data_IF_063128849000
#
_entry.id   IF_063128849000
#
_cell.length_a   1.000
_cell.length_b   1.000
_cell.length_c   1.000
_cell.angle_alpha   90.00
_cell.angle_beta   90.00
_cell.angle_gamma   90.00
#
_symmetry.space_group_name_H-M   'P 1'
#
loop_
_entity.id
_entity.type
_entity.pdbx_description
1 polymer ?
#
# COMPACT_ATOMS: atom_id res chain seq x y z
N UNK A 1 -23.72 20.51 -22.96
CA UNK A 1 -24.20 19.25 -22.15
C UNK A 1 -23.73 18.98 -20.87
N UNK A 2 -25.04 18.89 -19.54
CA UNK A 2 -24.85 18.66 -18.13
C UNK A 2 -23.96 17.34 -17.78
N UNK A 3 -23.03 17.73 -17.26
CA UNK A 3 -22.17 16.29 -17.13
C UNK A 3 -23.44 14.58 -16.21
N UNK A 4 -22.86 13.90 -16.34
CA UNK A 4 -23.36 12.38 -15.32
C UNK A 4 -23.43 13.15 -14.14
N UNK A 5 -22.80 13.42 -13.39
CA UNK A 5 -21.86 14.22 -12.07
C UNK A 5 -22.76 15.08 -11.68
N UNK A 6 -23.04 16.14 -12.79
CA UNK A 6 -23.80 17.31 -12.43
C UNK A 6 -25.21 17.09 -12.44
N UNK A 7 -25.67 16.09 -13.18
CA UNK A 7 -27.11 15.79 -12.78
C UNK A 7 -27.47 14.88 -11.74
N UNK A 8 -26.65 14.24 -11.44
CA UNK A 8 -26.24 13.33 -10.12
C UNK A 8 -26.30 14.31 -8.73
N UNK A 9 -25.59 15.71 -9.03
CA UNK A 9 -25.77 16.83 -7.89
C UNK A 9 -27.23 17.17 -7.77
N UNK A 10 -27.36 17.35 -8.89
CA UNK A 10 -28.70 18.15 -9.14
C UNK A 10 -29.95 17.52 -8.55
N UNK A 11 -29.81 16.30 -8.10
CA UNK A 11 -30.83 14.86 -8.01
C UNK A 11 -31.04 15.04 -6.19
N UNK A 12 -29.83 15.35 -5.83
CA UNK A 12 -29.09 15.49 -4.53
C UNK A 12 -30.47 16.54 -3.09
N UNK A 13 -31.47 15.53 -2.38
CA UNK A 13 -32.35 17.02 -2.07
C UNK A 13 -31.29 16.98 -0.56
N UNK A 14 -31.59 18.18 -0.09
CA UNK A 14 -30.70 18.80 1.19
C UNK A 14 -32.15 18.38 2.10
N UNK A 15 -31.86 17.95 3.76
CA UNK A 15 -32.72 18.39 4.26
C UNK A 15 -33.80 20.04 4.62
N UNK A 16 -33.06 21.13 3.80
CA UNK A 16 -33.74 21.89 4.08
C UNK A 16 -34.82 21.86 3.14
N UNK A 17 -34.97 20.86 1.62
CA UNK A 17 -36.15 20.73 1.20
C UNK A 17 -37.32 20.30 2.01
N UNK A 18 -37.01 19.37 2.50
CA UNK A 18 -38.00 18.88 3.41
C UNK A 18 -38.78 19.83 4.41
N UNK A 19 -38.21 21.01 5.06
CA UNK A 19 -38.07 21.59 5.59
C UNK A 19 -38.98 22.83 5.46
N UNK A 20 -38.16 23.01 4.04
CA UNK A 20 -39.85 24.10 3.08
C UNK A 20 -40.94 23.18 2.70
N UNK A 21 -40.68 22.06 2.39
CA UNK A 21 -42.63 21.09 2.12
C UNK A 21 -42.90 21.61 3.61
N UNK A 22 -42.55 21.33 4.45
CA UNK A 22 -43.13 21.21 6.01
C UNK A 22 -43.98 22.60 5.97
N UNK A 23 -43.35 23.37 5.78
CA UNK A 23 -43.54 24.63 6.07
C UNK A 23 -44.58 25.25 5.71
N UNK A 24 -44.24 24.94 4.30
CA UNK A 24 -45.42 25.14 3.28
C UNK A 24 -46.76 24.41 3.69
N UNK A 25 -46.72 23.23 4.23
CA UNK A 25 -48.25 22.42 4.13
C UNK A 25 -48.66 22.90 5.55
N UNK A 26 -47.97 23.52 6.55
CA UNK A 26 -48.52 23.82 7.66
C UNK A 26 -48.83 25.58 7.79
N UNK A 27 -48.54 26.07 6.52
CA UNK A 27 -48.35 27.57 6.43
C UNK A 27 -47.83 28.49 7.22
N UNK A 28 -46.60 28.25 7.44
CA UNK A 28 -45.95 28.91 8.24
C UNK A 28 -44.83 29.52 7.37
N UNK A 29 -43.93 30.62 6.88
CA UNK A 29 -43.39 31.47 6.81
C UNK A 29 -42.09 31.05 6.88
N UNK A 30 -40.93 31.54 6.33
CA UNK A 30 -39.71 30.80 6.16
C UNK A 30 -39.31 31.97 7.86
N UNK A 31 -39.86 33.32 7.11
CA UNK A 31 -39.61 34.41 8.60
C UNK A 31 -39.80 34.12 9.97
N UNK A 32 -41.29 33.61 9.90
CA UNK A 32 -41.77 32.45 11.02
C UNK A 32 -40.86 32.02 11.73
N UNK A 33 -40.36 31.06 10.89
CA UNK A 33 -39.29 29.74 11.03
C UNK A 33 -38.50 30.39 11.73
N UNK A 34 -37.88 31.78 11.60
CA UNK A 34 -36.48 32.08 11.88
C UNK A 34 -36.88 32.72 13.00
N UNK A 35 -38.09 33.31 13.35
CA UNK A 35 -38.36 34.10 14.58
C UNK A 35 -38.52 32.68 15.94
N UNK A 36 -39.36 32.17 15.36
CA UNK A 36 -39.72 30.59 16.42
C UNK A 36 -38.48 30.02 16.49
N UNK A 37 -36.93 29.53 15.63
CA UNK A 37 -35.73 29.04 16.18
C UNK A 37 -35.36 30.00 17.20
N UNK A 38 -35.43 31.37 16.93
CA UNK A 38 -34.44 32.69 17.40
C UNK A 38 -33.19 32.63 16.40
N UNK A 39 -33.26 32.40 15.13
CA UNK A 39 -32.43 32.67 14.10
C UNK A 39 -32.57 33.90 13.11
N UNK A 40 -31.27 34.55 12.69
CA UNK A 40 -31.57 35.33 11.18
C UNK A 40 -32.20 34.88 10.10
N UNK A 41 -33.36 35.43 9.53
CA UNK A 41 -33.73 34.71 8.40
C UNK A 41 -32.66 34.45 7.11
N UNK A 42 -31.57 34.58 6.84
CA UNK A 42 -30.15 34.65 6.17
C UNK A 42 -30.57 33.20 6.39
N UNK A 43 -29.81 33.15 8.06
CA UNK A 43 -29.40 31.33 8.21
C UNK A 43 -30.56 30.35 7.74
N UNK A 44 -31.93 30.70 8.23
CA UNK A 44 -32.57 30.01 7.70
C UNK A 44 -32.78 29.40 6.50
N UNK A 45 -32.21 30.61 5.26
CA UNK A 45 -32.41 30.57 4.05
C UNK A 45 -31.33 29.76 3.33
N UNK A 46 -29.57 29.86 3.94
CA UNK A 46 -29.06 29.00 3.99
C UNK A 46 -29.41 27.86 4.22
N UNK A 47 -29.97 27.35 5.52
CA UNK A 47 -29.70 25.94 6.00
C UNK A 47 -31.25 25.27 4.52
N UNK A 48 -32.18 25.82 4.25
CA UNK A 48 -33.07 25.49 3.38
C UNK A 48 -32.25 24.80 2.15
N UNK A 49 -31.53 26.06 1.64
CA UNK A 49 -30.60 25.94 0.64
C UNK A 49 -29.18 24.79 0.61
N UNK A 50 -29.16 23.98 1.68
CA UNK A 50 -28.15 23.06 1.89
C UNK A 50 -27.03 23.99 1.91
N UNK A 51 -26.83 25.08 1.98
CA UNK A 51 -25.56 26.04 1.91
C UNK A 51 -24.90 25.72 3.74
N UNK A 52 -25.85 25.50 4.24
CA UNK A 52 -24.89 25.80 5.85
C UNK A 52 -25.56 24.12 6.37
N UNK A 53 -24.55 23.52 6.80
CA UNK A 53 -24.95 21.99 7.55
C UNK A 53 -26.18 22.40 8.56
N UNK A 54 -26.83 21.39 9.00
CA UNK A 54 -27.87 21.28 9.99
C UNK A 54 -27.26 20.79 11.03
N UNK A 55 -26.94 21.49 12.18
CA UNK A 55 -26.50 21.04 13.62
C UNK A 55 -27.03 20.33 14.52
N UNK A 56 -26.83 19.97 15.40
CA UNK A 56 -27.60 18.83 16.53
C UNK A 56 -28.06 20.17 17.39
N UNK A 57 -27.77 21.05 17.63
CA UNK A 57 -28.72 22.58 17.97
C UNK A 57 -29.88 22.96 17.27
N UNK A 58 -29.34 22.56 15.78
CA UNK A 58 -30.21 23.19 15.02
C UNK A 58 -31.02 21.86 14.55
N UNK A 59 -31.12 20.98 14.65
CA UNK A 59 -32.15 19.63 15.28
C UNK A 59 -33.41 19.67 15.63
N UNK A 60 -32.35 20.19 17.00
CA UNK A 60 -33.84 20.28 18.36
C UNK A 60 -34.34 21.31 18.28
N UNK A 61 -33.67 22.23 17.58
CA UNK A 61 -34.32 23.74 17.23
C UNK A 61 -35.87 23.20 16.73
N UNK A 62 -35.33 22.74 15.70
CA UNK A 62 -36.52 22.20 14.22
C UNK A 62 -37.55 20.80 15.27
N UNK A 63 -37.40 20.48 15.56
CA UNK A 63 -38.13 19.19 16.73
C UNK A 63 -38.97 20.17 17.63
N UNK A 64 -38.16 21.14 17.95
CA UNK A 64 -39.56 22.06 19.11
C UNK A 64 -40.30 22.70 18.23
N UNK A 65 -40.24 23.19 16.70
CA UNK A 65 -40.90 23.77 16.48
C UNK A 65 -42.05 23.17 14.79
N UNK A 66 -41.18 22.35 14.64
CA UNK A 66 -42.22 21.90 13.91
C UNK A 66 -42.56 20.20 14.11
N UNK A 67 -42.04 19.75 15.31
CA UNK A 67 -42.78 18.74 15.98
C UNK A 67 -42.23 17.40 14.92
N UNK A 68 -41.05 16.95 14.26
CA UNK A 68 -40.37 16.24 13.65
C UNK A 68 -39.20 16.22 14.54
N UNK A 69 -38.64 14.64 15.23
CA UNK A 69 -37.47 14.29 15.79
C UNK A 69 -36.28 14.99 15.53
N UNK A 70 -34.90 15.32 16.40
CA UNK A 70 -33.93 15.90 15.74
C UNK A 70 -33.17 14.85 15.12
N UNK A 71 -33.47 13.00 15.48
CA UNK A 71 -32.53 12.16 15.14
C UNK A 71 -33.05 12.14 13.06
N UNK A 72 -34.36 12.72 13.00
CA UNK A 72 -34.68 12.30 11.20
C UNK A 72 -33.76 13.61 10.85
N UNK A 73 -33.77 14.46 11.33
CA UNK A 73 -33.24 15.59 10.73
C UNK A 73 -31.33 15.43 10.52
N UNK A 74 -31.24 14.82 11.92
CA UNK A 74 -29.44 14.43 12.19
C UNK A 74 -29.01 13.29 10.58
N UNK A 75 -30.57 12.65 10.36
CA UNK A 75 -30.39 11.36 9.34
C UNK A 75 -30.29 11.95 8.21
N UNK A 76 -31.20 12.72 7.65
CA UNK A 76 -31.25 13.28 6.63
C UNK A 76 -30.28 13.98 5.82
N UNK A 77 -29.49 14.59 6.80
CA UNK A 77 -28.02 15.81 6.57
C UNK A 77 -27.03 14.47 6.47
N UNK A 78 -26.78 14.06 7.61
CA UNK A 78 -26.32 12.52 7.50
C UNK A 78 -25.73 11.96 5.71
N UNK A 79 -26.95 11.80 5.11
CA UNK A 79 -27.03 10.98 4.43
C UNK A 79 -26.48 11.96 2.83
N UNK A 80 -27.16 13.05 2.76
CA UNK A 80 -27.34 14.48 2.18
C UNK A 80 -25.74 14.51 2.01
N UNK A 81 -25.01 14.89 2.97
CA UNK A 81 -23.70 15.23 3.05
C UNK A 81 -22.74 14.19 2.77
N UNK A 82 -23.12 13.15 3.40
CA UNK A 82 -22.21 11.76 2.43
C UNK A 82 -22.37 11.50 1.10
N UNK A 83 -23.33 11.45 0.28
CA UNK A 83 -23.93 11.81 -0.99
C UNK A 83 -23.10 12.67 -2.25
N UNK A 84 -23.13 14.19 -1.46
CA UNK A 84 -22.58 14.89 -1.86
C UNK A 84 -20.89 15.27 -1.98
N UNK A 85 -20.68 14.80 -0.80
CA UNK A 85 -19.08 14.47 -0.60
C UNK A 85 -18.17 13.34 -1.46
N UNK A 86 -19.05 12.37 -1.60
CA UNK A 86 -18.79 11.40 -2.24
C UNK A 86 -18.71 11.87 -4.19
N UNK A 87 -19.75 12.60 -4.13
CA UNK A 87 -19.83 12.74 -5.75
C UNK A 87 -19.10 14.20 -6.03
N UNK A 88 -18.20 14.64 -5.14
CA UNK A 88 -17.17 15.52 -5.23
C UNK A 88 -15.68 14.29 -5.23
N UNK A 89 -15.67 13.96 -3.82
CA UNK A 89 -14.56 13.43 -4.31
C UNK A 89 -14.46 12.41 -5.70
N UNK A 90 -15.72 11.99 -6.27
CA UNK A 90 -15.44 11.62 -7.65
C UNK A 90 -14.65 12.21 -8.81
N UNK A 91 -15.28 14.00 -8.87
CA UNK A 91 -14.48 14.93 -9.54
C UNK A 91 -13.45 15.19 -9.75
N UNK A 92 -12.63 15.27 -8.27
CA UNK A 92 -11.63 15.04 -7.65
C UNK A 92 -10.80 13.80 -8.23
N UNK A 93 -11.05 12.70 -7.77
CA UNK A 93 -10.55 11.74 -8.23
C UNK A 93 -10.28 11.45 -10.01
N UNK A 94 -11.45 12.06 -10.58
CA UNK A 94 -11.39 12.02 -12.14
C UNK A 94 -10.32 12.76 -12.51
N UNK A 95 -9.74 13.54 -11.67
CA UNK A 95 -8.58 14.95 -12.39
C UNK A 95 -7.24 13.87 -12.03
N UNK A 96 -7.36 12.84 -11.50
CA UNK A 96 -5.79 12.45 -11.01
C UNK A 96 -5.95 11.05 -11.63
N UNK A 97 -6.22 11.45 -13.20
CA UNK A 97 -5.76 10.08 -13.81
C UNK A 97 -4.44 10.00 -14.55
N UNK A 98 -3.70 11.30 -14.49
CA UNK A 98 -1.97 11.01 -15.11
C UNK A 98 -1.44 10.45 -14.22
N UNK A 99 -1.58 10.33 -13.02
CA UNK A 99 -0.95 9.77 -11.65
C UNK A 99 -1.62 8.41 -11.69
N UNK A 100 -2.64 7.95 -12.31
CA UNK A 100 -3.07 6.80 -12.29
C UNK A 100 -2.71 6.03 -13.25
N UNK A 101 -2.07 6.68 -14.04
CA UNK A 101 -1.40 6.02 -15.72
C UNK A 101 -0.29 5.81 -15.65
N UNK A 102 0.57 6.76 -14.39
CA UNK A 102 1.86 6.55 -14.26
C UNK A 102 2.42 4.52 -13.43
N UNK A 103 0.82 4.32 -12.92
CA UNK A 103 1.15 2.89 -12.18
C UNK A 103 1.03 1.43 -13.28
N UNK A 104 1.59 0.20 -13.16
CA UNK A 104 1.40 -0.67 -14.24
C UNK A 104 -0.39 -0.80 -13.50
N UNK A 105 -0.94 -0.61 -13.87
CA UNK A 105 -2.45 -0.74 -13.01
C UNK A 105 -3.24 -1.90 -13.81
N UNK A 106 -2.89 -2.61 -15.26
CA UNK A 106 -3.59 -3.54 -15.53
C UNK A 106 -3.14 -4.82 -14.81
N UNK A 107 -1.25 -5.29 -14.73
CA UNK A 107 -1.07 -5.89 -13.82
C UNK A 107 -1.07 -6.39 -12.63
N UNK A 108 -1.64 -4.97 -12.18
CA UNK A 108 -2.03 -5.17 -10.22
C UNK A 108 -3.68 -5.34 -10.49
N UNK A 109 -4.25 -5.46 -11.80
CA UNK A 109 -5.56 -5.39 -11.75
C UNK A 109 -5.48 -7.28 -11.55
N UNK A 110 -4.48 -7.66 -12.22
CA UNK A 110 -4.86 -8.89 -13.16
C UNK A 110 -4.37 -9.68 -11.84
N UNK A 111 -3.18 -9.18 -10.85
CA UNK A 111 -3.20 -9.97 -9.48
C UNK A 111 -3.94 -9.59 -8.67
N UNK A 112 -5.38 -8.93 -8.89
CA UNK A 112 -5.88 -8.61 -7.36
C UNK A 112 -5.51 -7.91 -6.58
N UNK A 113 -4.70 -6.89 -7.45
CA UNK A 113 -4.13 -5.95 -5.96
C UNK A 113 -5.27 -4.56 -6.57
N UNK A 114 -5.98 -4.66 -7.43
CA UNK A 114 -7.26 -3.81 -7.51
C UNK A 114 -7.85 -4.38 -7.81
N UNK A 115 -9.25 -3.05 -7.88
CA UNK A 115 -10.31 -4.14 -8.29
C UNK A 115 -10.81 -4.13 -9.88
N UNK A 116 -11.22 -5.08 -10.55
CA UNK A 116 -11.53 -5.30 -11.87
C UNK A 116 -12.27 -4.17 -12.48
N UNK A 117 -12.49 -2.89 -12.56
CA UNK A 117 -13.16 -1.95 -13.18
C UNK A 117 -12.24 -1.33 -13.73
N UNK A 118 -13.09 -0.63 -14.92
CA UNK A 118 -12.05 0.34 -15.98
C UNK A 118 -12.57 1.79 -15.38
N UNK A 119 -13.11 1.96 -14.35
CA UNK A 119 -14.03 3.32 -13.69
C UNK A 119 -12.58 3.90 -12.96
N UNK A 120 -11.61 4.92 -13.73
CA UNK A 120 -11.10 5.68 -13.22
C UNK A 120 -10.98 6.00 -11.66
N UNK A 121 -11.96 6.84 -10.81
CA UNK A 121 -12.27 7.31 -9.76
C UNK A 121 -11.92 6.00 -9.04
N UNK A 122 -12.51 5.17 -9.20
CA UNK A 122 -12.74 3.69 -8.40
C UNK A 122 -11.05 3.15 -8.06
N UNK A 123 -10.19 3.43 -9.40
CA UNK A 123 -8.97 2.74 -9.33
C UNK A 123 -8.12 3.94 -8.83
N UNK A 124 -8.14 5.03 -8.36
CA UNK A 124 -7.60 5.61 -8.11
C UNK A 124 -7.76 6.28 -6.91
N UNK A 125 -8.67 5.61 -6.33
CA UNK A 125 -8.94 5.62 -4.77
C UNK A 125 -8.51 4.13 -4.14
N UNK A 126 -8.99 3.63 -4.97
CA UNK A 126 -8.29 1.89 -4.83
C UNK A 126 -6.89 1.44 -4.73
N UNK A 127 -6.32 2.89 -5.37
CA UNK A 127 -4.57 2.67 -5.14
C UNK A 127 -4.49 3.62 -3.96
N UNK A 128 -5.11 4.62 -3.42
CA UNK A 128 -4.73 5.64 -2.31
C UNK A 128 -5.05 4.81 -1.29
N UNK A 129 -6.10 3.77 -1.39
CA UNK A 129 -6.27 3.30 -0.17
C UNK A 129 -4.96 1.88 -0.04
N UNK A 130 -4.95 1.47 -1.28
CA UNK A 130 -3.54 0.54 -1.12
C UNK A 130 -2.39 0.71 -0.70
N UNK A 131 -1.92 2.54 -0.68
CA UNK A 131 -1.00 2.84 -0.14
C UNK A 131 -1.16 3.07 1.12
N UNK A 132 -2.29 3.34 1.50
CA UNK A 132 -2.67 4.04 3.02
C UNK A 132 -2.40 5.69 3.11
N UNK A 133 -2.77 6.11 1.81
CA UNK A 133 -2.25 7.59 1.61
C UNK A 133 -3.88 8.60 1.69
N UNK A 134 -3.78 9.63 1.70
CA UNK A 134 -5.19 10.66 1.59
C UNK A 134 -5.28 11.15 0.39
N UNK A 135 -4.15 11.67 -0.35
CA UNK A 135 -4.06 11.84 -1.69
C UNK A 135 -2.86 11.80 -2.47
N UNK A 136 -3.18 11.93 -3.55
CA UNK A 136 -1.52 12.56 -4.72
C UNK A 136 -0.36 12.39 -4.03
N UNK A 137 -0.79 13.91 -3.49
CA UNK A 137 0.27 14.73 -2.74
C UNK A 137 0.86 14.05 -1.86
N UNK A 138 0.60 13.18 -0.59
CA UNK A 138 0.74 12.48 0.43
C UNK A 138 1.53 11.53 -0.10
N UNK A 139 0.99 10.97 -1.31
CA UNK A 139 2.13 10.26 -1.97
C UNK A 139 3.13 10.47 -2.48
N UNK A 140 3.61 11.51 -3.15
CA UNK A 140 4.23 11.99 -3.22
C UNK A 140 5.72 12.23 -2.87
N UNK A 141 5.11 12.88 -1.98
CA UNK A 141 5.69 13.55 -0.53
C UNK A 141 6.41 12.38 0.21
N UNK A 142 5.72 11.13 0.45
CA UNK A 142 6.02 10.12 1.68
C UNK A 142 7.49 9.24 -0.11
N UNK A 143 6.93 9.29 -0.93
CA UNK A 143 7.41 7.67 -2.08
C UNK A 143 8.89 8.76 -2.59
N UNK A 144 8.51 9.69 -3.12
CA UNK A 144 9.41 10.55 -4.07
C UNK A 144 10.55 11.65 -3.18
N UNK A 145 9.69 12.46 -2.43
CA UNK A 145 10.56 13.78 -1.81
C UNK A 145 11.76 13.04 -1.23
N UNK A 146 13.22 13.71 -1.09
CA UNK A 146 13.88 13.16 0.15
C UNK A 146 13.85 13.64 1.28
N UNK A 147 12.79 14.32 1.45
CA UNK A 147 12.56 14.76 2.89
C UNK A 147 12.06 14.00 4.24
N UNK A 148 11.14 13.21 3.76
CA UNK A 148 10.63 12.56 3.93
C UNK A 148 10.57 11.14 4.49
N UNK A 149 11.24 10.81 3.99
CA UNK A 149 11.59 8.84 3.69
C UNK A 149 11.87 8.22 5.03
N UNK A 150 11.22 8.65 6.41
CA UNK A 150 11.38 7.91 7.42
C UNK A 150 10.77 6.53 7.29
N UNK A 151 9.56 6.59 6.42
CA UNK A 151 9.12 5.32 5.84
C UNK A 151 9.86 4.48 4.95
N UNK A 152 10.04 5.10 3.68
CA UNK A 152 10.79 4.88 2.96
C UNK A 152 12.67 5.43 2.89
N UNK A 153 13.27 4.89 3.52
CA UNK A 153 14.73 5.21 3.57
C UNK A 153 15.26 5.39 2.32
N UNK A 154 14.82 5.11 1.19
CA UNK A 154 15.16 4.76 -0.25
C UNK A 154 14.42 6.23 -0.85
N UNK A 155 15.00 7.28 -1.25
CA UNK A 155 14.45 8.24 -2.41
C UNK A 155 14.51 7.46 -3.60
N UNK A 156 12.80 7.18 -4.42
CA UNK A 156 12.65 6.62 -5.63
C UNK A 156 12.71 7.83 -6.72
N UNK A 157 13.15 8.94 -6.20
CA UNK A 157 13.50 9.78 -7.53
C UNK A 157 13.59 9.94 -8.40
N UNK A 158 15.29 9.02 -8.17
CA UNK A 158 16.15 8.83 -9.22
C UNK A 158 15.83 7.89 -10.14
N UNK A 159 14.76 6.83 -9.28
CA UNK A 159 14.32 5.27 -10.41
C UNK A 159 13.99 5.90 -11.35
N UNK A 160 13.85 4.92 -12.40
CA UNK A 160 13.35 4.95 -13.77
C UNK A 160 12.07 4.80 -13.40
N UNK A 161 11.31 3.94 -12.65
CA UNK A 161 9.95 3.65 -12.39
C UNK A 161 9.60 3.65 -10.94
N UNK A 162 9.22 4.51 -10.49
CA UNK A 162 9.44 5.03 -8.90
C UNK A 162 7.78 4.56 -8.53
N UNK A 163 6.94 4.78 -9.04
CA UNK A 163 5.42 4.43 -9.18
C UNK A 163 5.47 2.79 -9.31
N UNK A 164 6.43 1.70 -10.20
CA UNK A 164 6.04 0.36 -10.53
C UNK A 164 7.09 -0.31 -8.95
N UNK A 165 7.62 0.14 -8.62
CA UNK A 165 8.84 -0.05 -6.99
C UNK A 165 8.01 0.37 -5.95
N UNK A 166 7.26 1.28 -5.83
CA UNK A 166 6.79 1.43 -4.47
C UNK A 166 5.37 0.35 -4.84
N UNK A 167 4.43 0.50 -5.52
CA UNK A 167 3.60 -0.51 -5.51
C UNK A 167 4.05 -1.74 -5.59
N UNK A 168 5.36 -2.32 -5.90
CA UNK A 168 6.14 -3.78 -5.83
C UNK A 168 6.02 -3.54 -4.07
N UNK A 169 6.71 -3.04 -3.34
CA UNK A 169 7.35 -2.55 -2.23
C UNK A 169 5.66 -2.79 -1.05
N UNK A 170 5.09 -1.87 -1.46
CA UNK A 170 3.64 -1.87 -0.98
C UNK A 170 2.99 -3.23 -0.42
N UNK A 171 3.43 -3.77 -1.83
CA UNK A 171 2.56 -5.50 -1.62
C UNK A 171 3.12 -6.01 -0.95
N UNK A 172 4.47 -5.85 -0.73
CA UNK A 172 5.18 -7.19 0.06
C UNK A 172 5.19 -6.98 1.38
N UNK A 173 4.74 -5.24 2.05
CA UNK A 173 4.30 -5.03 3.24
C UNK A 173 2.79 -5.60 3.61
N UNK A 174 2.29 -5.51 2.26
CA UNK A 174 0.54 -6.16 3.03
C UNK A 174 1.19 -7.69 2.85
N UNK A 175 1.49 -8.31 2.22
CA UNK A 175 1.66 -9.76 2.77
C UNK A 175 2.19 -9.87 3.98
N UNK A 176 3.60 -8.98 4.41
CA UNK A 176 3.93 -9.62 5.70
C UNK A 176 3.39 -9.05 6.64
N UNK A 177 2.59 -8.33 6.70
CA UNK A 177 1.44 -8.41 7.81
C UNK A 177 0.32 -9.25 7.77
N UNK A 178 0.43 -9.86 7.13
CA UNK A 178 -0.04 -11.16 6.92
C UNK A 178 -0.02 -12.78 7.40
N UNK A 179 1.32 -12.74 7.91
CA UNK A 179 2.40 -13.97 8.02
C UNK A 179 2.83 -13.49 9.93
N UNK A 180 2.41 -14.77 10.60
CA UNK A 180 2.80 -14.83 12.09
C UNK A 180 3.89 -15.34 12.51
N UNK A 181 4.81 -13.93 12.78
CA UNK A 181 6.18 -14.66 12.77
C UNK A 181 6.60 -14.41 14.37
N UNK A 182 7.76 -14.95 14.79
CA UNK A 182 8.15 -15.05 16.24
C UNK A 182 8.62 -13.52 15.99
N UNK A 183 9.15 -13.44 17.98
CA UNK A 183 10.14 -11.79 17.64
C UNK A 183 11.39 -12.53 16.99
N UNK A 184 12.21 -11.23 16.26
CA UNK A 184 13.54 -10.94 15.39
C UNK A 184 14.51 -11.54 16.22
N UNK A 185 14.93 -13.05 16.16
CA UNK A 185 16.59 -13.13 16.90
C UNK A 185 17.27 -13.28 15.93
N UNK A 186 18.77 -12.51 15.49
CA UNK A 186 19.66 -12.45 15.16
C UNK A 186 20.69 -13.55 14.65
N UNK A 187 20.50 -14.22 15.77
CA UNK A 187 21.56 -15.56 16.34
C UNK A 187 20.75 -16.86 15.75
N UNK A 188 19.33 -16.97 16.02
CA UNK A 188 18.58 -18.08 15.50
C UNK A 188 18.72 -17.74 13.67
N UNK A 189 18.31 -16.75 13.57
CA UNK A 189 18.25 -16.64 12.19
C UNK A 189 19.62 -16.74 11.56
N UNK A 190 21.08 -16.60 12.08
CA UNK A 190 21.76 -16.62 11.72
C UNK A 190 22.07 -18.86 11.52
N UNK A 191 21.75 -18.78 12.06
CA UNK A 191 21.98 -20.68 12.50
C UNK A 191 21.43 -21.38 11.63
N UNK A 192 19.97 -20.87 11.39
CA UNK A 192 19.03 -21.65 10.78
C UNK A 192 19.11 -21.58 9.00
N UNK A 193 20.49 -19.97 8.79
CA UNK A 193 20.64 -20.48 7.80
C UNK A 193 21.51 -21.58 7.09
N UNK A 194 22.15 -22.47 7.57
CA UNK A 194 22.92 -23.96 7.82
C UNK A 194 21.46 -24.68 7.21
N UNK A 195 20.12 -24.66 7.78
CA UNK A 195 18.98 -25.33 7.60
C UNK A 195 18.48 -25.34 5.87
N UNK A 196 18.71 -23.79 6.19
CA UNK A 196 17.74 -23.05 4.65
C UNK A 196 18.85 -23.59 3.22
N UNK A 197 20.21 -24.07 3.60
CA UNK A 197 21.13 -23.87 2.43
C UNK A 197 20.86 -25.75 2.23
N UNK A 198 20.42 -26.54 3.02
CA UNK A 198 20.28 -27.67 3.08
C UNK A 198 18.89 -28.02 2.04
N UNK A 199 18.45 -27.30 2.54
CA UNK A 199 16.90 -26.76 1.61
C UNK A 199 17.10 -26.58 0.26
N UNK A 200 17.76 -25.43 0.19
CA UNK A 200 18.31 -25.18 -1.14
C UNK A 200 18.96 -26.55 -2.01
N UNK A 201 19.75 -27.19 -1.07
CA UNK A 201 20.29 -28.22 -2.17
C UNK A 201 19.09 -29.35 -2.28
N UNK A 202 18.16 -29.54 -1.51
CA UNK A 202 17.06 -31.11 -2.01
C UNK A 202 15.95 -30.63 -2.40
N UNK A 203 15.45 -29.19 -2.80
CA UNK A 203 14.60 -28.25 -3.61
C UNK A 203 13.30 -29.74 -3.69
N UNK A 204 12.88 -29.57 -2.43
CA UNK A 204 11.35 -30.23 -2.52
C UNK A 204 10.70 -29.22 -3.06
N UNK A 205 9.03 -30.05 -3.00
CA UNK A 205 8.34 -29.34 -3.80
C UNK A 205 7.45 -27.67 -3.42
N UNK A 206 7.80 -28.11 -1.88
CA UNK A 206 6.70 -27.00 -0.73
C UNK A 206 8.33 -26.22 -0.46
N UNK A 207 9.37 -26.44 -0.93
CA UNK A 207 10.36 -25.61 -0.49
C UNK A 207 9.60 -24.40 -0.11
N UNK A 208 9.30 -23.74 -0.92
CA UNK A 208 9.06 -22.23 -0.46
C UNK A 208 7.76 -22.15 1.08
N UNK A 209 7.01 -22.60 1.57
CA UNK A 209 6.50 -22.55 2.62
C UNK A 209 7.73 -23.01 3.49
N UNK A 210 8.47 -24.42 3.07
CA UNK A 210 9.42 -24.72 4.40
C UNK A 210 10.13 -23.36 4.78
N UNK A 211 10.71 -22.81 4.01
CA UNK A 211 11.72 -21.57 3.78
C UNK A 211 10.97 -20.45 4.21
N UNK A 212 9.54 -20.08 4.03
CA UNK A 212 8.66 -18.92 4.89
C UNK A 212 8.89 -19.86 6.13
N UNK A 213 8.47 -20.69 6.49
CA UNK A 213 8.18 -21.37 8.16
C UNK A 213 9.06 -21.16 9.02
N UNK A 214 10.76 -21.40 8.21
CA UNK A 214 11.71 -21.49 8.80
C UNK A 214 12.07 -19.69 9.12
N UNK A 215 12.12 -19.08 8.02
CA UNK A 215 12.12 -17.48 8.31
C UNK A 215 11.57 -16.95 9.55
N UNK A 216 9.76 -17.35 9.56
CA UNK A 216 8.77 -16.96 10.54
C UNK A 216 9.34 -17.40 11.93
N UNK A 217 9.70 -18.43 12.28
CA UNK A 217 10.01 -19.29 13.37
C UNK A 217 11.38 -18.28 14.28
N UNK A 218 12.15 -17.54 12.58
CA UNK A 218 13.30 -16.74 13.61
C UNK A 218 12.89 -15.01 13.44
N UNK A 219 11.72 -14.56 13.07
CA UNK A 219 11.41 -13.59 13.34
C UNK A 219 11.56 -12.57 11.72
N UNK A 220 11.34 -13.47 10.74
CA UNK A 220 11.60 -12.87 9.51
C UNK A 220 10.78 -13.04 8.70
N UNK A 221 9.48 -12.36 8.43
CA UNK A 221 8.54 -12.05 7.47
C UNK A 221 9.69 -12.14 5.72
N UNK A 222 9.26 -13.52 5.41
CA UNK A 222 9.75 -13.64 4.33
C UNK A 222 8.68 -13.75 2.84
N UNK A 223 8.05 -12.96 2.09
CA UNK A 223 6.81 -12.77 1.34
C UNK A 223 7.88 -13.02 -0.56
N UNK A 224 6.71 -13.81 -1.28
CA UNK A 224 6.93 -13.78 -2.89
C UNK A 224 5.85 -12.97 -3.43
N UNK A 225 6.35 -12.06 -3.84
CA UNK A 225 5.06 -11.00 -4.58
C UNK A 225 5.90 -10.94 -5.98
N UNK A 226 4.97 -10.96 -7.07
CA UNK A 226 4.54 -11.27 -8.03
C UNK A 226 5.26 -9.95 -9.09
N UNK A 227 6.18 -10.39 -9.90
CA UNK A 227 6.80 -8.70 -10.63
C UNK A 227 5.91 -7.60 -11.07
N UNK A 228 6.19 -6.57 -11.03
CA UNK A 228 5.03 -5.94 -11.91
C UNK A 228 6.28 -5.12 -13.56
N UNK A 229 5.68 -4.56 -14.49
CA UNK A 229 6.51 -3.87 -15.32
C UNK A 229 7.32 -3.16 -15.08
N UNK A 230 8.14 -2.76 -15.21
CA UNK A 230 9.41 -1.53 -15.28
C UNK A 230 9.64 -1.53 -13.39
N UNK A 231 9.53 -2.26 -12.92
CA UNK A 231 9.88 -3.02 -11.28
C UNK A 231 10.86 -4.13 -11.66
N UNK A 232 12.21 -3.74 -12.19
CA UNK A 232 13.20 -4.78 -12.31
C UNK A 232 14.05 -5.23 -11.31
N UNK A 233 12.87 -5.51 -9.88
CA UNK A 233 13.75 -6.04 -8.88
C UNK A 233 13.41 -7.57 -8.77
N UNK A 234 14.99 -8.05 -8.10
CA UNK A 234 14.80 -9.13 -7.82
C UNK A 234 14.61 -9.69 -6.19
N UNK A 235 14.90 -8.62 -5.39
CA UNK A 235 14.83 -8.80 -3.93
C UNK A 235 14.61 -7.42 -3.26
N UNK A 236 14.71 -7.54 -2.12
CA UNK A 236 14.62 -6.34 -1.43
C UNK A 236 14.27 -6.41 0.20
N UNK A 237 15.19 -6.34 0.93
CA UNK A 237 15.47 -6.41 2.46
C UNK A 237 15.36 -5.03 2.93
N UNK A 238 14.20 -4.86 4.30
CA UNK A 238 14.16 -3.92 4.81
C UNK A 238 13.38 -4.09 6.20
N UNK A 239 13.11 -3.17 7.27
CA UNK A 239 12.47 -3.21 8.36
C UNK A 239 10.84 -2.51 8.33
N UNK A 240 9.95 -3.24 8.63
CA UNK A 240 8.36 -2.79 9.68
C UNK A 240 8.13 -2.92 10.78
N UNK A 241 8.27 -1.90 11.53
CA UNK A 241 7.98 -1.85 12.69
C UNK A 241 9.24 -3.08 13.62
N UNK A 242 10.07 -3.05 13.50
CA UNK A 242 10.93 -4.11 14.53
C UNK A 242 11.21 -5.19 13.57
N UNK A 243 10.25 -5.51 12.48
CA UNK A 243 10.14 -7.04 11.96
C UNK A 243 10.94 -7.10 10.78
N UNK A 244 12.08 -7.64 10.36
CA UNK A 244 12.82 -7.61 9.21
C UNK A 244 11.87 -8.14 8.11
N UNK A 245 11.84 -7.77 7.00
CA UNK A 245 11.30 -8.20 5.71
C UNK A 245 12.14 -8.89 4.55
N UNK A 246 12.23 -9.68 3.91
CA UNK A 246 12.62 -10.47 2.74
C UNK A 246 11.39 -10.53 1.92
N UNK A 247 11.70 -9.67 0.96
CA UNK A 247 10.71 -9.35 -0.42
C UNK A 247 11.22 -10.37 -1.61
N UNK A 248 11.28 -11.22 -2.08
CA UNK A 248 11.39 -11.98 -3.33
C UNK A 248 10.49 -11.52 -4.57
N UNK A 249 10.84 -11.72 -5.38
CA UNK A 249 9.95 -11.79 -7.01
C UNK A 249 10.15 -13.05 -7.34
N UNK A 250 9.04 -13.18 -8.52
CA UNK A 250 9.03 -14.15 -8.87
C UNK A 250 10.01 -14.44 -10.33
N UNK A 251 10.71 -13.55 -10.84
CA UNK A 251 11.56 -13.19 -11.73
C UNK A 251 12.74 -13.97 -11.85
N UNK A 252 13.07 -15.36 -10.88
CA UNK A 252 13.94 -16.03 -11.07
C UNK A 252 13.58 -17.07 -12.42
N UNK A 253 14.50 -17.15 -13.19
CA UNK A 253 14.97 -18.14 -14.23
C UNK A 253 15.36 -19.13 -14.01
N UNK A 254 16.62 -19.26 -12.62
CA UNK A 254 17.09 -20.43 -12.34
C UNK A 254 17.22 -20.37 -11.08
N UNK A 255 17.52 -21.71 -10.25
CA UNK A 255 17.65 -21.88 -8.77
C UNK A 255 19.13 -21.11 -7.97
N UNK A 256 19.96 -21.13 -9.46
CA UNK A 256 21.04 -20.07 -8.42
C UNK A 256 20.59 -19.04 -8.12
N UNK A 257 19.88 -18.43 -8.77
CA UNK A 257 19.90 -17.21 -9.04
C UNK A 257 19.10 -16.77 -7.48
N UNK A 258 17.92 -17.68 -8.07
CA UNK A 258 16.76 -17.48 -6.47
C UNK A 258 17.49 -17.72 -5.36
N UNK A 259 18.76 -18.69 -5.05
CA UNK A 259 19.24 -18.88 -4.02
C UNK A 259 20.00 -17.95 -3.60
N UNK A 260 20.94 -17.17 -4.31
CA UNK A 260 21.72 -16.13 -3.99
C UNK A 260 21.03 -14.57 -3.75
N UNK A 261 20.04 -15.07 -4.41
CA UNK A 261 19.03 -13.55 -4.15
C UNK A 261 18.56 -13.64 -2.53
N UNK A 262 18.39 -14.66 -2.31
CA UNK A 262 17.93 -15.19 -0.94
C UNK A 262 18.71 -15.31 0.14
N UNK A 263 19.99 -15.38 -0.25
CA UNK A 263 20.94 -15.80 0.81
C UNK A 263 21.71 -14.01 0.98
N UNK A 264 21.54 -13.06 -0.29
CA UNK A 264 22.03 -11.69 -0.09
C UNK A 264 20.84 -11.19 0.71
N UNK A 265 19.59 -11.18 0.48
CA UNK A 265 18.96 -10.35 1.29
C UNK A 265 18.71 -10.78 2.56
N UNK A 266 19.16 -11.90 2.89
CA UNK A 266 19.35 -12.30 4.95
C UNK A 266 20.79 -12.16 4.77
N UNK A 267 21.66 -11.24 4.22
CA UNK A 267 23.30 -10.77 4.55
C UNK A 267 22.58 -9.22 5.02
N UNK A 268 21.80 -8.64 4.36
CA UNK A 268 21.66 -7.57 5.18
C UNK A 268 20.88 -7.73 6.17
N UNK A 269 20.05 -8.58 6.48
CA UNK A 269 19.67 -8.20 7.60
C UNK A 269 20.44 -8.64 9.00
N UNK A 270 21.40 -9.65 8.68
CA UNK A 270 22.61 -10.00 9.52
C UNK A 270 23.73 -8.95 9.94
N UNK A 271 23.76 -8.38 8.58
CA UNK A 271 25.13 -7.17 8.68
C UNK A 271 25.14 -6.13 8.93
N UNK A 272 24.35 -5.82 8.15
CA UNK A 272 23.24 -4.16 8.10
C UNK A 272 22.70 -3.51 8.61
N UNK A 273 21.92 -4.52 9.66
CA UNK A 273 20.84 -4.39 11.05
C UNK A 273 19.71 -3.41 10.17
N UNK A 274 18.82 -2.30 11.18
CA UNK A 274 17.38 -1.99 10.78
C UNK A 274 17.46 -0.75 9.87
N UNK A 275 18.70 0.32 9.77
CA UNK A 275 18.52 1.74 9.14
C UNK A 275 18.24 1.41 7.74
N UNK A 276 18.46 0.74 6.55
CA UNK A 276 18.36 0.49 5.38
C UNK A 276 17.47 -0.36 5.05
N UNK A 277 16.97 -0.11 3.26
CA UNK A 277 16.32 -0.57 2.57
C UNK A 277 17.20 -0.79 1.76
N UNK A 278 17.18 -2.31 1.58
CA UNK A 278 18.20 -2.79 0.33
C UNK A 278 17.38 -2.96 -0.90
N UNK A 279 17.52 -2.63 -2.23
CA UNK A 279 17.14 -3.01 -3.16
C UNK A 279 17.71 -3.59 -4.51
N UNK A 280 18.13 -4.88 -4.67
CA UNK A 280 18.53 -5.35 -5.38
C UNK A 280 17.93 -5.22 -6.75
N UNK A 281 19.41 -4.94 -8.28
CA UNK A 281 19.10 -4.63 -9.30
C UNK A 281 17.76 -3.10 -9.39
N UNK A 282 18.38 -2.23 -8.81
CA UNK A 282 17.30 -0.67 -8.84
C UNK A 282 18.64 0.04 -9.51
N UNK A 283 18.60 0.58 -10.49
CA UNK A 283 19.29 2.06 -10.76
C UNK A 283 18.57 3.06 -10.67
N UNK A 284 19.55 3.68 -10.02
CA UNK A 284 19.60 5.10 -9.65
C UNK A 284 18.66 5.35 -7.87
N UNK A 285 19.22 3.91 -7.13
CA UNK A 285 19.44 4.31 -5.78
C UNK A 285 20.76 4.60 -5.52
N UNK A 286 20.88 5.46 -4.58
CA UNK A 286 22.27 5.40 -3.54
C UNK A 286 22.85 4.00 -3.30
N UNK A 287 23.10 3.24 -3.87
CA UNK A 287 24.00 2.03 -3.47
C UNK A 287 25.03 2.02 -2.40
N UNK A 288 24.73 2.07 -1.42
CA UNK A 288 26.25 1.80 -0.09
C UNK A 288 26.66 0.22 -1.17
N UNK A 289 27.76 0.58 -2.03
CA UNK A 289 28.63 -0.13 -2.94
C UNK A 289 29.21 -1.60 -1.56
N UNK A 290 29.79 -0.89 -0.38
CA UNK A 290 30.39 -1.61 0.62
C UNK A 290 29.56 -2.55 1.37
N UNK A 291 28.36 -2.46 0.94
CA UNK A 291 27.65 -3.29 1.90
C UNK A 291 26.68 -4.24 0.89
N UNK A 292 26.74 -3.41 -0.47
CA UNK A 292 26.20 -4.77 -1.31
C UNK A 292 27.49 -5.90 -1.32
N UNK A 293 28.80 -5.24 -1.71
CA UNK A 293 30.09 -6.26 -1.49
C UNK A 293 30.22 -7.57 -0.75
N UNK A 294 29.70 -6.79 0.48
CA UNK A 294 29.32 -7.34 1.95
C UNK A 294 28.87 -8.54 2.09
N UNK A 295 27.45 -8.11 1.31
CA UNK A 295 26.26 -8.85 1.10
C UNK A 295 26.69 -10.23 0.06
N UNK A 296 27.21 -10.14 -1.03
CA UNK A 296 27.52 -10.53 -2.49
C UNK A 296 28.30 -12.03 -1.70
N UNK A 297 29.73 -11.77 -0.71
CA UNK A 297 30.49 -12.15 0.17
C UNK A 297 29.58 -13.16 0.59
N UNK A 298 28.73 -12.50 1.76
CA UNK A 298 28.67 -13.89 2.31
C UNK A 298 27.89 -14.41 1.46
N UNK A 299 26.74 -13.86 0.64
CA UNK A 299 25.47 -15.25 0.63
C UNK A 299 26.80 -16.30 -0.55
N UNK A 300 27.77 -15.87 -1.29
CA UNK A 300 28.50 -16.73 -1.93
C UNK A 300 29.63 -17.48 -0.53
N UNK A 301 29.57 -17.04 0.64
CA UNK A 301 30.57 -18.41 1.39
C UNK A 301 29.16 -19.02 1.75
N UNK A 302 28.12 -18.68 1.78
CA UNK A 302 27.39 -19.60 2.33
C UNK A 302 26.74 -20.67 0.92
N UNK A 303 26.37 -20.63 0.02
CA UNK A 303 26.16 -20.87 -1.01
C UNK A 303 27.35 -22.12 -1.66
N UNK A 304 28.78 -21.48 -1.71
CA UNK A 304 29.78 -22.44 -2.20
C UNK A 304 31.22 -22.05 -0.70
N UNK A 305 31.59 -22.93 -0.21
CA UNK A 305 31.94 -23.01 1.06
C UNK A 305 33.65 -23.30 0.60
N UNK A 306 35.16 -22.19 1.61
CA UNK A 306 36.07 -22.53 0.52
C UNK A 306 36.48 -23.75 0.51
N UNK A 307 36.00 -25.07 1.39
CA UNK A 307 36.02 -26.25 1.04
C UNK A 307 36.06 -27.09 -0.11
N UNK A 308 34.90 -26.51 -0.36
CA UNK A 308 33.96 -27.04 -1.18
C UNK A 308 34.82 -26.35 -2.65
N UNK A 309 34.72 -24.75 -3.12
CA UNK A 309 35.51 -24.12 -3.76
C UNK A 309 36.88 -25.00 -3.78
N UNK A 310 38.06 -25.60 -3.07
CA UNK A 310 39.13 -26.11 -3.41
C UNK A 310 39.08 -27.47 -3.58
N UNK A 311 37.74 -28.12 -3.13
CA UNK A 311 37.64 -29.37 -3.82
C UNK A 311 37.39 -29.37 -5.43
N UNK A 312 36.46 -27.94 -6.33
CA UNK A 312 36.03 -27.84 -7.26
C UNK A 312 37.41 -27.95 -7.92
N UNK A 313 38.11 -26.66 -7.69
CA UNK A 313 39.49 -26.36 -8.32
C UNK A 313 40.18 -27.60 -8.47
N UNK A 314 40.55 -28.37 -7.16
CA UNK A 314 41.46 -29.46 -7.42
C UNK A 314 40.90 -30.50 -8.37
N UNK A 315 39.47 -30.55 -8.44
CA UNK A 315 38.93 -31.82 -9.67
C UNK A 315 39.09 -31.38 -10.88
N UNK A 316 39.19 -29.81 -11.69
CA UNK A 316 39.36 -29.50 -12.94
C UNK A 316 40.30 -30.27 -13.73
N UNK A 317 39.86 -31.03 -15.33
CA UNK A 317 38.76 -30.49 -15.86
C UNK A 317 37.12 -31.27 -14.71
N UNK A 318 36.13 -30.47 -14.69
CA UNK A 318 34.99 -30.92 -14.08
C UNK A 318 34.40 -31.68 -14.92
N UNK A 319 33.84 -33.33 -15.22
CA UNK A 319 32.89 -33.61 -15.51
C UNK A 319 31.52 -33.37 -15.37
N UNK A 320 30.47 -33.31 -16.18
CA UNK A 320 28.46 -33.53 -15.73
C UNK A 320 28.56 -34.28 -14.52
N UNK A 321 29.34 -35.74 -14.23
CA UNK A 321 29.34 -36.44 -13.04
C UNK A 321 29.38 -35.60 -12.14
N UNK A 322 30.54 -34.77 -11.82
CA UNK A 322 31.09 -34.40 -10.49
C UNK A 322 30.40 -33.40 -10.55
N UNK A 323 29.90 -32.83 -11.27
CA UNK A 323 29.07 -31.16 -10.97
C UNK A 323 27.74 -31.94 -10.58
N UNK A 324 27.67 -32.92 -10.64
CA UNK A 324 26.07 -33.45 -10.08
C UNK A 324 26.12 -33.88 -9.03
N UNK A 325 27.26 -34.36 -8.20
CA UNK A 325 28.03 -34.97 -6.76
C UNK A 325 28.15 -33.92 -5.82
N UNK A 326 28.85 -32.60 -6.27
CA UNK A 326 28.81 -31.16 -5.37
C UNK A 326 26.92 -30.58 -5.11
#
# INVERSE_FOLDING_TARGET
MATTLEIAKSLLSPPGDTIQEHIDFIGMSQAELAERMGRPREKINDLIKGREPLTIPTAFQLEKVLGIPASFWMNSEKSYRKELYELQQQEELEKEKDWLAAFPVNEMRKFGWLPDTKEKHVLVDSLLKFFCVASTDEWERIYIAEEVSVAFRVSLAHTQSPHAISAWLRKGEIQAKEIEIAQFDKKKFKDALVEIKELAFLMPDNFKQQLQDICAKCGVALVFTQNLPKAPISGATRWFHHKPIIQLSGRFKTNDHFWFTFFHEAAHIILHGKKDIFLENVEGTEIDKEKEDEANTFASKILLTENELQQIIKATPLTEKMIAEF
#
